data_IF_480905549978
#
_entry.id   IF_480905549978
#
_cell.length_a   1.000
_cell.length_b   1.000
_cell.length_c   1.000
_cell.angle_alpha   90.00
_cell.angle_beta   90.00
_cell.angle_gamma   90.00
#
_symmetry.space_group_name_H-M   'P 1'
#
loop_
_entity.id
_entity.type
_entity.pdbx_description
1 polymer ?
#
# COMPACT_ATOMS: atom_id res chain seq x y z
N UNK A 1 17.25 3.78 16.74
CA UNK A 1 16.37 3.19 17.55
C UNK A 1 16.13 2.00 17.58
N UNK A 2 16.11 1.73 19.09
CA UNK A 2 16.34 0.37 19.43
C UNK A 2 14.68 0.11 19.22
N UNK A 3 14.48 -1.30 18.43
CA UNK A 3 13.16 -1.76 17.69
C UNK A 3 12.84 -2.33 18.78
N UNK A 4 11.80 -2.03 19.33
CA UNK A 4 11.07 -2.91 19.89
C UNK A 4 9.97 -4.59 19.52
N UNK A 5 10.78 -5.25 19.61
CA UNK A 5 10.16 -6.67 18.59
C UNK A 5 9.36 -7.33 19.25
N UNK A 6 9.04 -6.96 20.48
CA UNK A 6 7.68 -7.41 21.36
C UNK A 6 6.42 -6.95 20.98
N UNK A 7 6.29 -5.49 20.30
CA UNK A 7 5.08 -4.74 20.12
C UNK A 7 4.40 -5.75 19.35
N UNK A 8 2.82 -5.53 19.46
CA UNK A 8 1.50 -6.11 18.84
C UNK A 8 2.09 -5.76 17.32
N UNK A 9 2.72 -4.55 16.62
CA UNK A 9 3.27 -4.85 15.39
C UNK A 9 3.52 -6.04 14.47
N UNK A 10 5.29 -6.42 15.19
CA UNK A 10 5.51 -7.43 15.08
C UNK A 10 4.79 -8.61 15.13
N UNK A 11 4.17 -9.21 15.95
CA UNK A 11 3.15 -9.92 16.13
C UNK A 11 1.81 -10.63 15.30
N UNK A 12 1.62 -9.41 14.48
CA UNK A 12 1.05 -9.57 13.30
C UNK A 12 1.63 -9.65 12.43
N UNK A 13 2.37 -8.65 12.29
CA UNK A 13 3.38 -8.87 10.64
C UNK A 13 4.13 -10.23 10.44
N UNK A 14 4.27 -11.09 11.52
CA UNK A 14 5.37 -11.50 11.85
C UNK A 14 6.35 -11.50 11.17
N UNK A 15 7.25 -10.64 11.29
CA UNK A 15 8.40 -10.25 10.92
C UNK A 15 9.31 -10.33 11.73
N UNK A 16 10.65 -11.22 11.37
CA UNK A 16 11.37 -11.37 12.35
C UNK A 16 12.48 -10.31 12.70
N UNK A 17 13.50 -10.52 14.04
CA UNK A 17 14.61 -9.39 13.88
C UNK A 17 15.37 -9.64 12.84
N UNK A 18 15.62 -10.80 13.01
CA UNK A 18 16.95 -11.39 11.53
C UNK A 18 16.48 -10.72 9.97
N UNK A 19 15.09 -10.75 9.97
CA UNK A 19 14.57 -10.32 8.56
C UNK A 19 15.06 -8.61 8.22
N UNK A 20 14.95 -8.04 9.57
CA UNK A 20 15.08 -6.46 9.83
C UNK A 20 16.24 -5.95 9.74
N UNK A 21 17.13 -6.93 10.44
CA UNK A 21 18.79 -7.07 10.28
C UNK A 21 19.38 -7.17 8.27
N UNK A 22 18.88 -7.97 8.16
CA UNK A 22 18.81 -8.59 6.57
C UNK A 22 18.85 -7.73 5.24
N UNK A 23 17.39 -7.00 5.54
CA UNK A 23 16.35 -6.32 4.92
C UNK A 23 17.36 -5.21 4.27
N UNK A 24 16.58 -4.85 3.37
CA UNK A 24 17.14 -3.02 2.85
C UNK A 24 17.14 -1.65 3.50
N UNK A 25 17.69 -1.35 3.44
CA UNK A 25 17.59 -0.06 4.13
C UNK A 25 16.16 1.06 3.93
N UNK A 26 15.44 1.59 4.53
CA UNK A 26 14.41 2.23 4.07
C UNK A 26 14.92 3.59 3.43
N UNK A 27 15.61 4.15 3.13
CA UNK A 27 16.25 4.74 2.10
C UNK A 27 16.50 3.85 0.47
N UNK A 28 16.75 2.68 0.45
CA UNK A 28 17.27 2.23 -0.78
C UNK A 28 15.54 1.74 -1.32
N UNK A 29 14.79 0.93 0.01
CA UNK A 29 13.31 0.60 -0.55
C UNK A 29 12.97 2.18 -1.09
N UNK A 30 12.97 3.40 -0.44
CA UNK A 30 12.43 4.56 -1.13
C UNK A 30 12.86 4.98 -2.02
N UNK A 31 14.17 4.75 -2.95
CA UNK A 31 14.85 4.66 -3.99
C UNK A 31 14.29 4.05 -5.19
N UNK A 32 13.83 2.85 -4.45
CA UNK A 32 13.52 2.12 -5.84
C UNK A 32 12.20 1.50 -5.75
N UNK A 33 11.41 2.45 -4.68
CA UNK A 33 10.18 2.71 -5.24
C UNK A 33 10.01 3.78 -6.13
N UNK A 34 10.38 4.74 -5.48
CA UNK A 34 10.60 5.96 -6.92
C UNK A 34 11.28 5.68 -7.94
N UNK A 35 11.64 4.90 -8.52
CA UNK A 35 12.44 4.24 -9.56
C UNK A 35 10.95 3.51 -9.85
N UNK A 36 10.32 2.64 -9.28
CA UNK A 36 9.02 1.95 -10.29
C UNK A 36 7.81 3.30 -9.89
N UNK A 37 7.58 3.97 -9.31
CA UNK A 37 6.59 5.11 -9.46
C UNK A 37 6.80 5.93 -10.80
N UNK A 38 7.82 6.39 -11.52
CA UNK A 38 8.13 6.59 -12.67
C UNK A 38 7.75 6.18 -13.65
N UNK A 39 7.97 4.93 -13.40
CA UNK A 39 7.57 4.21 -14.88
C UNK A 39 5.74 3.41 -14.81
N UNK A 40 4.99 3.88 -13.36
CA UNK A 40 3.94 3.54 -13.61
C UNK A 40 2.79 5.05 -14.13
N UNK A 41 1.62 4.52 -14.98
CA UNK A 41 0.39 5.22 -15.14
C UNK A 41 -0.23 5.67 -14.09
N UNK A 42 -0.46 4.26 -13.29
CA UNK A 42 -1.21 4.60 -11.96
C UNK A 42 -0.52 4.05 -10.40
N UNK A 43 -1.43 4.11 -9.62
CA UNK A 43 -0.81 3.73 -8.56
C UNK A 43 -2.08 3.35 -7.22
N UNK A 44 -1.80 2.11 -6.79
CA UNK A 44 -3.45 1.40 -6.35
C UNK A 44 -3.07 0.94 -5.04
N UNK A 45 -4.10 1.11 -4.06
CA UNK A 45 -3.53 0.94 -3.32
C UNK A 45 -4.92 0.47 -1.98
N UNK A 46 -5.29 -0.08 -0.87
CA UNK A 46 -5.91 -0.30 -0.30
C UNK A 46 -5.91 1.32 1.14
N UNK A 47 -6.90 2.11 1.00
CA UNK A 47 -6.36 3.40 2.34
C UNK A 47 -4.81 3.91 1.74
N UNK A 48 -4.98 4.58 0.44
CA UNK A 48 -3.66 5.03 -0.45
C UNK A 48 -3.27 6.03 0.20
N UNK A 49 -4.27 6.85 0.85
CA UNK A 49 -3.56 8.24 1.61
C UNK A 49 -2.71 7.78 2.93
N UNK A 50 -3.19 6.59 3.60
CA UNK A 50 -2.17 6.45 4.82
C UNK A 50 -0.84 6.01 3.89
N UNK A 51 -0.62 4.98 3.27
CA UNK A 51 0.79 4.54 2.54
C UNK A 51 1.54 5.67 1.86
N UNK A 52 0.92 6.83 1.44
CA UNK A 52 1.08 7.95 1.12
C UNK A 52 1.93 8.58 1.90
N UNK A 53 1.23 9.43 3.27
CA UNK A 53 1.79 9.72 4.42
C UNK A 53 2.73 8.91 4.80
N UNK A 54 2.83 7.85 5.14
CA UNK A 54 4.16 6.87 5.61
C UNK A 54 5.48 6.79 4.90
N UNK A 55 5.34 6.87 3.33
CA UNK A 55 6.19 7.36 1.78
C UNK A 55 6.81 8.80 2.42
N UNK A 56 5.91 9.84 2.62
CA UNK A 56 6.52 10.96 2.56
C UNK A 56 6.72 11.15 3.93
N UNK A 57 6.82 10.25 5.21
CA UNK A 57 6.99 10.85 6.35
C UNK A 57 8.59 10.00 6.33
N UNK A 58 9.30 8.24 5.65
CA UNK A 58 10.36 8.20 5.49
C UNK A 58 11.03 8.55 4.74
N UNK A 59 10.54 9.73 4.01
CA UNK A 59 11.22 10.27 2.71
C UNK A 59 12.11 11.58 3.26
N UNK A 60 10.97 12.23 4.55
CA UNK A 60 11.73 13.19 5.81
C UNK A 60 12.47 12.65 5.96
N UNK A 61 12.15 11.65 6.80
CA UNK A 61 13.05 11.39 7.87
C UNK A 61 14.74 11.00 7.64
N UNK A 62 14.59 10.18 6.18
CA UNK A 62 15.83 9.78 5.53
C UNK A 62 16.54 10.71 4.53
N UNK A 63 15.83 11.80 4.01
CA UNK A 63 16.29 12.93 2.68
C UNK A 63 17.82 12.94 2.62
N UNK A 64 18.59 12.61 3.85
CA UNK A 64 20.25 12.98 3.68
C UNK A 64 20.84 11.55 2.91
N UNK A 65 20.35 10.82 3.47
CA UNK A 65 20.37 9.00 2.62
C UNK A 65 19.88 8.85 1.22
N UNK A 66 18.76 9.31 1.10
CA UNK A 66 18.25 9.25 -0.18
C UNK A 66 18.54 10.04 -1.11
N UNK A 67 19.47 11.31 -0.79
CA UNK A 67 20.16 11.99 -1.55
C UNK A 67 21.54 11.68 -2.21
N UNK A 68 22.06 10.92 -1.14
CA UNK A 68 23.26 10.42 -1.38
C UNK A 68 23.19 9.16 -2.00
N UNK A 69 21.77 7.83 -2.50
CA UNK A 69 21.85 6.79 -3.03
C UNK A 69 21.66 7.48 -4.57
N UNK A 70 20.80 8.75 -4.35
CA UNK A 70 20.22 9.23 -5.26
C UNK A 70 21.58 9.86 -6.56
N UNK A 71 22.39 10.47 -6.50
CA UNK A 71 23.37 11.16 -6.13
C UNK A 71 24.04 9.84 -7.25
N UNK A 72 24.34 8.79 -6.71
CA UNK A 72 24.88 7.42 -7.47
C UNK A 72 24.24 6.67 -8.26
N UNK A 73 23.09 7.46 -8.71
CA UNK A 73 22.60 6.90 -9.59
C UNK A 73 21.54 8.04 -10.97
N UNK A 74 22.58 8.91 -11.88
CA UNK A 74 22.70 9.61 -12.64
C UNK A 74 21.33 9.67 -13.44
N UNK A 75 20.68 8.78 -14.02
CA UNK A 75 19.49 8.20 -14.44
C UNK A 75 18.35 8.50 -13.76
N UNK A 76 18.14 8.58 -12.51
CA UNK A 76 16.97 9.10 -11.92
C UNK A 76 17.01 11.01 -11.77
N UNK A 77 15.57 11.75 -11.78
CA UNK A 77 15.56 12.74 -11.31
C UNK A 77 16.16 12.84 -10.16
N UNK A 78 15.83 14.14 -9.99
CA UNK A 78 16.76 15.11 -8.96
C UNK A 78 16.10 14.61 -8.00
N UNK A 79 16.58 14.56 -6.58
CA UNK A 79 15.87 14.46 -5.04
C UNK A 79 14.43 15.47 -4.78
N UNK A 80 14.71 16.20 -5.33
CA UNK A 80 13.62 17.63 -5.53
C UNK A 80 12.30 17.24 -5.88
N UNK A 81 12.78 16.32 -7.41
CA UNK A 81 11.71 16.41 -8.35
C UNK A 81 11.06 14.62 -7.49
N UNK A 82 11.66 14.38 -6.88
CA UNK A 82 11.14 12.72 -6.08
C UNK A 82 9.80 13.65 -5.17
N UNK A 83 10.20 14.14 -4.57
CA UNK A 83 9.76 14.80 -2.98
C UNK A 83 8.32 15.26 -3.94
N UNK A 84 8.79 16.70 -5.13
CA UNK A 84 7.60 17.25 -5.52
C UNK A 84 6.41 16.13 -6.08
N UNK A 85 6.86 14.79 -7.03
CA UNK A 85 5.98 14.23 -7.68
C UNK A 85 4.71 13.21 -7.02
N UNK A 86 5.83 12.57 -5.80
CA UNK A 86 5.05 12.23 -4.75
C UNK A 86 4.24 12.43 -3.40
N UNK A 87 4.58 14.24 -3.45
CA UNK A 87 4.07 15.01 -2.27
C UNK A 87 2.86 15.75 -3.31
N UNK A 88 2.91 15.82 -4.08
CA UNK A 88 2.01 16.86 -5.47
C UNK A 88 0.80 16.14 -5.94
N UNK A 89 -0.39 16.60 -5.61
CA UNK A 89 -1.09 15.89 -6.74
C UNK A 89 -1.51 16.05 -7.96
N UNK A 90 -0.35 17.24 -8.52
CA UNK A 90 0.21 17.33 -10.08
C UNK A 90 0.66 16.89 -10.43
N UNK A 91 1.43 15.70 -10.08
CA UNK A 91 2.00 14.19 -10.87
C UNK A 91 1.05 13.85 -12.21
N UNK A 92 1.49 13.47 -13.31
CA UNK A 92 0.57 13.36 -14.13
C UNK A 92 0.34 11.39 -13.83
N UNK A 93 0.73 10.72 -12.57
CA UNK A 93 0.49 9.44 -11.97
C UNK A 93 -1.12 9.15 -11.62
N UNK A 94 -2.21 8.36 -11.68
CA UNK A 94 -2.97 8.61 -11.01
C UNK A 94 -2.95 7.70 -10.06
N UNK A 95 -4.13 8.37 -8.35
CA UNK A 95 -4.15 6.91 -7.42
C UNK A 95 -5.53 6.63 -7.63
N UNK A 96 -5.31 5.13 -7.13
CA UNK A 96 -6.65 4.78 -6.99
C UNK A 96 -6.81 4.03 -5.69
N UNK A 97 -7.75 4.69 -4.78
CA UNK A 97 -8.15 3.56 -3.77
C UNK A 97 -9.45 2.65 -3.49
N UNK A 98 -8.53 1.31 -3.62
CA UNK A 98 -9.84 0.69 -3.48
C UNK A 98 -10.88 0.49 -2.07
N UNK A 99 -10.33 0.96 -0.93
CA UNK A 99 -11.03 1.08 -0.17
C UNK A 99 -12.13 1.83 -0.52
N UNK A 100 -12.00 2.92 -0.95
CA UNK A 100 -13.11 4.15 -1.05
C UNK A 100 -13.84 3.79 -2.13
N UNK A 101 -13.50 3.05 -3.16
CA UNK A 101 -14.29 2.49 -4.14
C UNK A 101 -15.30 1.25 -3.58
N UNK A 102 -14.37 0.78 -2.39
CA UNK A 102 -15.03 -0.42 -2.52
C UNK A 102 -16.40 -0.12 -1.53
N UNK A 103 -16.78 1.06 -0.94
CA UNK A 103 -17.61 1.37 -0.03
C UNK A 103 -19.06 1.13 -0.28
N UNK A 104 -19.26 1.42 -1.43
CA UNK A 104 -20.74 0.77 -2.20
C UNK A 104 -20.81 -0.49 -2.75
N UNK A 105 -19.65 -1.42 -3.00
CA UNK A 105 -19.21 -2.62 -3.15
C UNK A 105 -19.75 -3.61 -1.85
N UNK A 106 -19.29 -3.45 -1.27
CA UNK A 106 -19.52 -3.90 0.66
C UNK A 106 -20.74 -3.83 0.73
N UNK A 107 -21.25 -2.41 0.67
CA UNK A 107 -22.52 -1.92 1.60
C UNK A 107 -22.48 -1.93 3.09
N UNK A 108 -21.25 -1.89 3.06
CA UNK A 108 -21.60 -2.22 5.53
C UNK A 108 -21.97 -0.87 5.85
N UNK A 109 -23.11 -1.19 6.60
CA UNK A 109 -23.49 0.31 7.31
C UNK A 109 -23.01 -0.07 8.63
N UNK A 110 -22.43 1.10 9.32
CA UNK A 110 -22.13 1.30 11.09
C UNK A 110 -23.09 2.72 11.46
N UNK A 111 -23.63 2.22 12.54
CA UNK A 111 -24.35 3.20 13.22
C UNK A 111 -23.27 4.95 13.66
N UNK A 112 -23.86 6.19 13.71
CA UNK A 112 -23.10 7.27 13.68
C UNK A 112 -22.66 7.06 15.54
N UNK A 113 -21.67 7.57 15.76
CA UNK A 113 -21.40 7.97 17.30
C UNK A 113 -22.75 8.35 18.21
N UNK A 114 -23.19 9.35 17.17
CA UNK A 114 -24.29 10.60 18.06
C UNK A 114 -25.33 9.50 18.04
N UNK A 115 -25.72 8.56 17.76
CA UNK A 115 -27.17 7.52 17.85
C UNK A 115 -28.31 7.86 16.61
N UNK A 116 -27.30 9.02 15.84
CA UNK A 116 -28.64 9.43 14.77
C UNK A 116 -28.65 9.22 13.20
N UNK A 117 -28.71 8.18 12.76
CA UNK A 117 -28.50 7.33 11.77
C UNK A 117 -27.60 6.43 11.37
N UNK A 118 -27.10 5.87 10.58
CA UNK A 118 -26.62 5.12 9.85
C UNK A 118 -25.10 5.81 8.67
N UNK A 119 -24.24 5.29 8.33
CA UNK A 119 -22.93 5.67 7.12
C UNK A 119 -22.48 4.33 6.58
N UNK A 120 -22.16 4.62 5.27
CA UNK A 120 -21.29 3.63 4.68
C UNK A 120 -20.50 3.39 5.37
N UNK A 121 -19.43 2.14 6.10
CA UNK A 121 -18.30 1.79 6.56
C UNK A 121 -17.22 1.82 5.34
N UNK A 122 -15.99 2.44 5.90
CA UNK A 122 -14.88 2.37 4.69
C UNK A 122 -14.65 0.63 5.10
N UNK A 123 -14.68 -0.30 4.29
CA UNK A 123 -14.27 -1.93 4.40
C UNK A 123 -12.37 -1.99 4.51
N UNK A 124 -12.60 -3.11 5.27
CA UNK A 124 -11.24 -3.74 5.13
C UNK A 124 -11.00 -4.15 4.20
N UNK A 125 -9.11 -4.61 3.71
CA UNK A 125 -9.26 -5.34 2.44
C UNK A 125 -10.23 -6.55 2.19
N UNK A 126 -9.95 -7.61 3.60
CA UNK A 126 -10.18 -8.76 3.28
C UNK A 126 -11.81 -8.56 3.15
N UNK A 127 -12.78 -7.82 4.35
CA UNK A 127 -14.02 -7.68 4.22
C UNK A 127 -14.39 -7.52 2.20
N UNK A 128 -13.73 -6.22 1.84
CA UNK A 128 -14.09 -6.10 0.43
C UNK A 128 -13.39 -7.01 -0.91
N UNK A 129 -13.04 -8.14 -0.34
CA UNK A 129 -12.27 -9.63 -1.06
C UNK A 129 -13.22 -10.42 -0.70
N UNK A 130 -13.95 -10.49 0.58
CA UNK A 130 -14.90 -11.76 0.34
C UNK A 130 -15.63 -11.36 0.16
N UNK A 131 -16.24 -10.15 -0.23
CA UNK A 131 -17.34 -9.44 -0.75
C UNK A 131 -17.80 -9.18 -2.10
N UNK A 132 -16.25 -9.59 -2.81
CA UNK A 132 -16.27 -9.61 -4.35
C UNK A 132 -15.99 -10.91 -4.73
N UNK A 133 -15.47 -12.05 -4.25
CA UNK A 133 -14.68 -13.01 -4.44
C UNK A 133 -15.79 -14.57 -3.86
N UNK A 134 -16.39 -14.36 -2.71
CA UNK A 134 -16.41 -15.39 -1.79
C UNK A 134 -15.74 -16.12 -1.13
N UNK A 135 -14.35 -15.56 -0.74
CA UNK A 135 -13.05 -15.94 -0.54
C UNK A 135 -12.57 -15.92 0.93
N UNK A 136 -11.98 -16.74 1.45
CA UNK A 136 -10.72 -15.91 2.64
C UNK A 136 -9.48 -16.14 1.94
N UNK A 137 -8.75 -15.45 2.08
CA UNK A 137 -7.34 -15.61 1.97
C UNK A 137 -6.47 -16.34 3.18
N UNK A 138 -5.69 -17.24 3.11
CA UNK A 138 -4.48 -17.70 3.95
C UNK A 138 -3.53 -16.30 4.26
N UNK A 139 -2.93 -16.34 5.23
CA UNK A 139 -1.89 -16.07 5.51
C UNK A 139 -2.10 -13.56 5.62
N UNK A 140 -3.15 -13.38 6.15
CA UNK A 140 -3.16 -11.95 5.84
C UNK A 140 -2.14 -11.36 6.73
N UNK A 141 -1.75 -10.17 6.34
CA UNK A 141 -0.82 -9.20 7.23
C UNK A 141 0.69 -9.11 6.64
N UNK A 142 0.79 -10.16 5.26
CA UNK A 142 1.43 -10.25 4.84
C UNK A 142 1.73 -9.31 3.42
N UNK A 143 2.34 -8.83 3.16
CA UNK A 143 2.35 -7.42 2.21
C UNK A 143 2.80 -7.55 0.41
N UNK A 144 2.85 -8.95 0.24
CA UNK A 144 2.59 -9.77 -0.82
C UNK A 144 1.03 -9.60 -1.25
N UNK A 145 0.84 -10.64 0.17
CA UNK A 145 -0.36 -11.20 -0.29
C UNK A 145 -1.47 -9.97 -0.41
N UNK A 146 -1.43 -8.79 0.66
CA UNK A 146 -2.37 -8.17 0.93
C UNK A 146 -2.45 -7.30 -0.63
N UNK A 147 -0.98 -7.08 -1.21
CA UNK A 147 -0.85 -6.30 -2.32
C UNK A 147 -1.55 -6.78 -3.74
N UNK A 148 -1.44 -8.78 -3.57
CA UNK A 148 -2.05 -9.21 -4.73
C UNK A 148 -4.02 -9.18 -4.12
N UNK A 149 -4.20 -9.14 -3.34
CA UNK A 149 -5.92 -9.23 -3.10
C UNK A 149 -6.50 -7.67 -3.40
N UNK A 150 -5.24 -6.25 -2.94
CA UNK A 150 -5.78 -5.25 -3.25
C UNK A 150 -5.62 -5.02 -5.14
N UNK A 151 -4.93 -6.28 -5.95
CA UNK A 151 -4.94 -5.86 -7.28
C UNK A 151 -6.14 -6.58 -8.46
N UNK A 152 -6.39 -7.72 -7.53
CA UNK A 152 -7.52 -8.69 -7.81
C UNK A 152 -8.59 -7.53 -7.80
N UNK A 153 -8.73 -7.08 -6.62
CA UNK A 153 -10.19 -6.03 -6.19
C UNK A 153 -10.02 -4.95 -7.25
N UNK A 154 -9.00 -4.13 -7.29
CA UNK A 154 -9.17 -3.27 -8.64
C UNK A 154 -9.08 -4.04 -9.92
N UNK A 155 -8.74 -5.17 -10.45
CA UNK A 155 -9.14 -5.50 -11.71
C UNK A 155 -10.39 -5.94 -11.86
N UNK A 156 -11.03 -6.51 -10.97
CA UNK A 156 -12.69 -6.80 -10.65
C UNK A 156 -13.32 -5.79 -10.95
N UNK A 157 -13.14 -4.65 -10.47
CA UNK A 157 -14.06 -3.37 -9.95
C UNK A 157 -13.76 -2.50 -11.76
N UNK A 158 -12.34 -2.38 -12.08
CA UNK A 158 -12.53 -1.72 -13.22
C UNK A 158 -12.96 -2.13 -14.76
N UNK A 159 -12.40 -3.60 -14.57
CA UNK A 159 -12.55 -4.36 -16.05
C UNK A 159 -13.44 -5.64 -15.70
N UNK A 160 -13.91 -5.70 -14.85
CA UNK A 160 -14.73 -7.12 -14.20
C UNK A 160 -14.59 -8.23 -15.19
N UNK A 161 -13.23 -8.05 -14.82
CA UNK A 161 -12.25 -9.38 -15.02
C UNK A 161 -11.86 -10.24 -13.89
N UNK A 162 -11.83 -11.29 -13.30
CA UNK A 162 -11.49 -12.04 -12.81
C UNK A 162 -9.95 -12.67 -12.60
N UNK A 163 -8.45 -12.51 -12.04
CA UNK A 163 -7.52 -13.09 -12.22
C UNK A 163 -7.64 -14.28 -11.74
N UNK A 164 -7.84 -16.12 -12.09
CA UNK A 164 -7.45 -16.66 -11.67
C UNK A 164 -6.52 -16.96 -10.62
N UNK A 165 -6.46 -17.90 -9.55
CA UNK A 165 -5.93 -18.21 -8.37
C UNK A 165 -4.72 -19.09 -9.23
N UNK A 166 -4.68 -19.58 -9.88
CA UNK A 166 -3.17 -19.91 -11.33
C UNK A 166 -2.15 -18.93 -11.34
N UNK A 167 -2.75 -18.08 -11.65
CA UNK A 167 -2.19 -16.84 -12.43
C UNK A 167 -1.47 -16.06 -11.24
N UNK A 168 -1.77 -15.97 -10.06
CA UNK A 168 -1.49 -15.15 -8.99
C UNK A 168 0.31 -15.54 -8.33
N UNK A 169 0.89 -14.44 -8.08
CA UNK A 169 2.52 -14.75 -7.90
C UNK A 169 2.69 -15.05 -6.56
N UNK A 170 1.04 -15.59 -5.86
CA UNK A 170 1.39 -16.02 -4.50
C UNK A 170 -0.02 -17.14 -4.19
N UNK A 171 0.34 -18.39 -3.24
CA UNK A 171 -1.35 -18.99 -2.87
C UNK A 171 -1.84 -17.61 -2.55
N UNK A 172 -3.19 -17.93 -2.29
CA UNK A 172 -4.48 -17.00 -1.68
C UNK A 172 -5.19 -18.17 -1.18
#
# INVERSE_FOLDING_TARGET
VDIDFSSEAFKINNITKEQCETGVTVSEAIVEFYHDYMQVEKVIAHNIEFDKKIIIGEMLRNHYKIIKLMDKRPYLPPTVTMFRDVYNENSNIMLFCTMYSGKNITNITMEKSNGKGTFLKSPKLIELYQTMFNETPDNLHDALIDSVLCLRCYIKMRFKYTIPKSELPCRL
#
